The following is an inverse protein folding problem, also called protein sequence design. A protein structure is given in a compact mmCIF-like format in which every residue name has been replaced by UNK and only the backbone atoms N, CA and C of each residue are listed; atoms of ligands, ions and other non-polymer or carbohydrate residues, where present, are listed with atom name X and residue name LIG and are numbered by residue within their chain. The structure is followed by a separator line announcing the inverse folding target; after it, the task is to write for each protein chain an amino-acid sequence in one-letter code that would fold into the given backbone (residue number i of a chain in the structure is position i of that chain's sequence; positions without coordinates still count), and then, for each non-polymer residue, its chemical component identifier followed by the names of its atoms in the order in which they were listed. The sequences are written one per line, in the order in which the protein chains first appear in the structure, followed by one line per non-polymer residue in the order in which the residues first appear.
data_IF_094732472712
#
_entry.id   IF_094732472712
#
_cell.length_a   1.000
_cell.length_b   1.000
_cell.length_c   1.000
_cell.angle_alpha   90.00
_cell.angle_beta   90.00
_cell.angle_gamma   90.00
#
_symmetry.space_group_name_H-M   'P 1'
#
loop_
_entity.id
_entity.type
_entity.pdbx_description
1 polymer ?
#
# COMPACT_ATOMS: atom_id res chain seq x y z
N UNK A 1 31.65 4.00 -44.04
CA UNK A 1 30.61 4.03 -43.82
C UNK A 1 30.21 2.35 -43.64
N UNK A 2 29.91 1.27 -42.78
CA UNK A 2 29.75 0.27 -43.29
C UNK A 2 28.41 -0.23 -43.44
N UNK A 3 28.18 -0.46 -44.64
CA UNK A 3 26.57 -0.75 -44.77
C UNK A 3 26.07 -2.30 -43.72
N UNK A 4 25.91 -1.61 -43.04
CA UNK A 4 25.23 -2.70 -41.37
C UNK A 4 24.23 -3.56 -42.78
N UNK A 5 24.59 -4.22 -43.05
CA UNK A 5 23.33 -5.11 -43.80
C UNK A 5 22.09 -5.09 -42.89
N UNK A 6 20.92 -4.36 -43.42
CA UNK A 6 19.59 -4.17 -42.66
C UNK A 6 19.00 -4.98 -43.38
N UNK A 7 18.05 -5.78 -42.87
CA UNK A 7 17.07 -7.10 -43.30
C UNK A 7 15.77 -6.66 -43.30
N UNK A 8 14.87 -6.37 -43.86
CA UNK A 8 13.23 -6.44 -43.92
C UNK A 8 12.49 -7.43 -43.74
N UNK A 9 11.71 -7.80 -42.79
CA UNK A 9 10.97 -8.19 -42.65
C UNK A 9 9.48 -8.09 -42.79
N UNK A 10 8.53 -8.77 -43.53
CA UNK A 10 7.21 -8.17 -43.58
C UNK A 10 6.35 -9.69 -43.46
N UNK A 11 5.07 -9.22 -42.47
CA UNK A 11 4.37 -10.26 -41.97
C UNK A 11 3.51 -10.40 -43.08
N UNK A 12 3.23 -11.52 -43.34
CA UNK A 12 2.14 -11.70 -43.86
C UNK A 12 0.20 -11.29 -43.81
N UNK A 13 0.54 -11.13 -43.14
CA UNK A 13 -1.02 -10.96 -41.67
C UNK A 13 -1.71 -9.53 -42.46
N UNK A 14 -2.94 -10.14 -42.94
CA UNK A 14 -4.24 -8.70 -43.15
C UNK A 14 -4.87 -8.14 -42.30
N UNK A 15 -3.80 -7.65 -40.95
CA UNK A 15 -4.28 -7.24 -39.20
C UNK A 15 -4.70 -5.62 -39.98
N UNK A 16 -6.00 -5.66 -40.04
CA UNK A 16 -6.77 -3.78 -39.80
C UNK A 16 -5.61 -2.96 -38.82
N UNK A 17 -5.47 -3.72 -38.08
CA UNK A 17 -4.94 -3.26 -36.31
C UNK A 17 -4.01 -2.13 -36.56
N UNK A 18 -3.54 -1.43 -35.78
CA UNK A 18 -2.31 -0.33 -35.48
C UNK A 18 -0.86 -1.19 -35.56
N UNK A 19 -0.97 -2.56 -35.64
CA UNK A 19 0.03 -3.74 -35.57
C UNK A 19 1.25 -3.23 -36.63
N UNK A 20 2.61 -3.26 -36.53
CA UNK A 20 3.74 -3.25 -37.49
C UNK A 20 3.03 -4.11 -38.04
N UNK A 21 3.14 -4.13 -39.49
CA UNK A 21 3.20 -4.57 -40.76
C UNK A 21 4.88 -5.49 -41.18
N UNK A 22 5.79 -4.68 -41.02
CA UNK A 22 6.97 -4.32 -41.70
C UNK A 22 7.74 -4.27 -40.01
N UNK A 23 9.30 -4.90 -40.59
CA UNK A 23 10.26 -4.85 -39.16
C UNK A 23 11.42 -4.89 -39.52
N UNK A 24 12.21 -3.87 -39.26
CA UNK A 24 13.76 -3.77 -39.88
C UNK A 24 14.67 -5.01 -38.62
N UNK A 25 15.73 -5.67 -39.30
CA UNK A 25 16.02 -6.95 -38.84
C UNK A 25 17.50 -6.17 -38.51
N UNK A 26 18.19 -6.34 -37.44
CA UNK A 26 18.80 -6.29 -37.02
C UNK A 26 20.21 -7.50 -36.60
N UNK A 27 21.10 -7.50 -37.63
CA UNK A 27 22.03 -9.07 -37.54
C UNK A 27 23.08 -8.42 -36.19
N UNK A 28 23.33 -9.76 -35.20
CA UNK A 28 24.81 -9.42 -34.60
C UNK A 28 25.69 -9.76 -35.31
N UNK A 29 26.86 -9.42 -35.32
CA UNK A 29 28.63 -9.36 -35.33
C UNK A 29 28.55 -10.41 -34.60
N UNK A 30 28.80 -10.08 -33.42
CA UNK A 30 29.38 -10.69 -32.21
C UNK A 30 28.40 -11.51 -31.30
N UNK A 31 28.03 -12.92 -30.85
CA UNK A 31 27.00 -12.95 -29.48
C UNK A 31 27.49 -14.79 -29.43
N UNK A 32 27.38 -14.74 -28.03
CA UNK A 32 27.11 -16.39 -27.45
C UNK A 32 27.05 -17.10 -28.21
N UNK A 33 27.62 -18.27 -28.36
CA UNK A 33 27.34 -19.17 -29.33
C UNK A 33 26.16 -20.04 -28.35
N UNK A 34 25.22 -20.41 -29.51
CA UNK A 34 23.65 -21.27 -28.42
C UNK A 34 23.62 -22.39 -29.28
N UNK A 35 22.77 -23.00 -28.73
CA UNK A 35 22.84 -24.38 -28.93
C UNK A 35 20.95 -24.49 -28.56
N UNK A 36 20.02 -25.40 -29.46
CA UNK A 36 18.57 -25.50 -29.14
C UNK A 36 18.75 -27.06 -28.91
N UNK A 37 17.78 -27.18 -27.52
CA UNK A 37 18.06 -28.48 -26.95
C UNK A 37 16.50 -28.36 -26.83
N UNK A 38 15.99 -29.84 -26.91
CA UNK A 38 14.92 -30.67 -26.93
C UNK A 38 14.68 -31.51 -25.80
N UNK A 39 13.67 -31.70 -25.00
CA UNK A 39 13.19 -32.53 -23.88
C UNK A 39 11.94 -33.46 -24.75
N UNK A 40 12.33 -34.48 -24.41
CA UNK A 40 11.22 -35.92 -25.40
C UNK A 40 10.18 -36.16 -23.77
N UNK A 41 9.22 -36.39 -23.96
CA UNK A 41 7.54 -36.96 -23.01
C UNK A 41 8.52 -37.83 -22.11
N UNK A 42 9.41 -38.73 -22.18
CA UNK A 42 10.23 -39.50 -21.56
C UNK A 42 11.65 -38.93 -20.45
N UNK A 43 11.57 -37.10 -20.53
CA UNK A 43 12.62 -36.46 -19.64
C UNK A 43 14.58 -36.58 -20.42
N UNK A 44 14.43 -37.55 -21.76
CA UNK A 44 15.10 -37.34 -22.46
C UNK A 44 15.42 -36.02 -23.08
N UNK A 45 17.06 -35.57 -22.62
CA UNK A 45 17.39 -34.26 -23.34
C UNK A 45 18.41 -34.69 -24.55
N UNK A 46 18.00 -33.61 -25.54
CA UNK A 46 18.88 -34.34 -26.82
C UNK A 46 19.50 -32.47 -27.76
N UNK A 47 20.53 -32.40 -27.94
CA UNK A 47 20.77 -31.41 -28.89
C UNK A 47 20.23 -31.13 -30.06
N UNK A 48 19.29 -30.43 -30.58
CA UNK A 48 18.61 -30.69 -31.68
C UNK A 48 19.58 -29.59 -32.88
N UNK A 49 20.29 -28.19 -32.73
CA UNK A 49 20.59 -27.28 -33.61
C UNK A 49 21.68 -26.44 -32.51
N UNK A 50 21.98 -25.48 -33.68
CA UNK A 50 22.48 -24.51 -33.23
C UNK A 50 22.20 -23.61 -33.85
N UNK A 51 22.27 -21.99 -33.13
CA UNK A 51 22.18 -20.82 -33.48
C UNK A 51 23.49 -20.19 -34.33
N UNK A 52 23.20 -20.49 -35.37
CA UNK A 52 24.19 -19.53 -36.60
C UNK A 52 24.20 -18.24 -36.61
N UNK A 53 23.04 -17.70 -36.30
CA UNK A 53 22.37 -16.15 -36.68
C UNK A 53 21.26 -15.53 -35.50
N UNK A 54 21.82 -14.40 -35.11
CA UNK A 54 21.17 -13.87 -34.01
C UNK A 54 20.48 -12.17 -34.48
N UNK A 55 19.08 -12.23 -34.78
CA UNK A 55 18.97 -10.80 -34.86
C UNK A 55 18.04 -10.01 -33.80
N UNK A 56 17.73 -8.77 -34.09
CA UNK A 56 17.15 -7.59 -32.83
C UNK A 56 16.05 -7.42 -34.15
N UNK A 57 15.11 -7.19 -33.66
CA UNK A 57 14.19 -6.68 -34.42
C UNK A 57 13.14 -5.47 -33.72
N UNK A 58 12.76 -4.43 -34.49
CA UNK A 58 12.72 -3.38 -34.65
C UNK A 58 11.00 -2.99 -35.01
N UNK A 59 9.75 -2.38 -34.60
CA UNK A 59 9.17 -1.65 -35.90
C UNK A 59 9.68 -0.65 -37.37
N UNK A 60 9.70 -1.63 -38.21
CA UNK A 60 10.65 -0.60 -39.39
C UNK A 60 9.63 0.69 -39.71
N UNK A 61 10.21 1.44 -40.20
CA UNK A 61 10.16 3.08 -40.41
C UNK A 61 9.18 3.66 -41.04
N UNK A 62 8.28 2.72 -41.75
CA UNK A 62 7.13 3.06 -42.90
C UNK A 62 6.05 3.27 -42.45
N UNK A 63 5.97 2.37 -41.01
CA UNK A 63 4.38 2.30 -40.26
C UNK A 63 4.59 2.71 -39.07
N UNK A 64 5.81 3.48 -38.43
CA UNK A 64 6.23 3.75 -36.96
C UNK A 64 5.25 5.00 -36.31
N UNK A 65 4.36 5.50 -37.11
CA UNK A 65 3.09 6.71 -36.50
C UNK A 65 2.25 5.46 -35.88
N UNK A 66 1.96 4.85 -36.64
CA UNK A 66 0.17 3.64 -36.11
C UNK A 66 0.91 2.93 -35.11
N UNK A 67 2.38 2.71 -35.21
CA UNK A 67 2.88 1.78 -33.80
C UNK A 67 2.92 2.49 -32.83
N UNK A 68 3.20 3.86 -32.92
CA UNK A 68 3.55 4.94 -31.51
C UNK A 68 1.53 4.92 -31.16
N UNK A 69 0.47 4.90 -31.75
CA UNK A 69 -0.56 4.92 -31.75
C UNK A 69 -0.99 3.66 -30.70
N UNK A 70 -0.49 2.69 -30.92
CA UNK A 70 -1.18 1.19 -30.69
C UNK A 70 -0.36 1.54 -29.23
N UNK A 71 0.94 1.94 -29.12
CA UNK A 71 1.70 1.86 -27.31
C UNK A 71 0.78 2.98 -26.80
N UNK A 72 -0.02 3.96 -27.23
CA UNK A 72 -0.73 5.01 -26.44
C UNK A 72 -1.69 4.49 -26.17
N UNK A 73 -2.58 3.67 -26.77
CA UNK A 73 -3.61 3.08 -26.89
C UNK A 73 -3.54 1.71 -25.66
N UNK A 74 -2.31 1.23 -25.11
CA UNK A 74 -1.85 0.31 -24.71
C UNK A 74 -2.06 1.04 -22.94
N UNK A 75 -1.04 1.91 -23.32
CA UNK A 75 -0.95 2.80 -21.70
C UNK A 75 -1.80 3.42 -21.23
N UNK A 76 -3.09 3.68 -22.62
CA UNK A 76 -4.55 4.28 -22.14
C UNK A 76 -5.44 3.82 -21.25
N UNK A 77 -5.21 2.24 -22.01
CA UNK A 77 -5.87 1.14 -21.06
C UNK A 77 -5.47 0.76 -20.30
N UNK A 78 -4.06 0.38 -19.56
CA UNK A 78 -3.23 0.71 -18.18
C UNK A 78 -3.31 1.61 -16.97
N UNK A 79 -3.82 2.58 -18.03
CA UNK A 79 -4.00 3.74 -16.97
C UNK A 79 -5.11 4.17 -16.18
N UNK A 80 -6.16 3.35 -16.62
CA UNK A 80 -7.72 3.36 -15.85
C UNK A 80 -7.28 2.60 -14.79
N UNK A 81 -7.13 3.50 -13.35
CA UNK A 81 -6.89 2.74 -11.99
C UNK A 81 -7.93 1.49 -11.99
N UNK A 82 -7.93 0.70 -11.66
CA UNK A 82 -8.88 -0.52 -11.25
C UNK A 82 -9.67 -0.28 -9.89
N UNK A 83 -8.47 0.14 -9.13
CA UNK A 83 -8.51 0.24 -7.63
C UNK A 83 -8.29 1.88 -7.56
N UNK A 84 -9.43 2.58 -6.62
CA UNK A 84 -9.87 4.03 -5.87
C UNK A 84 -9.10 3.41 -4.24
N UNK A 85 -8.26 4.35 -3.97
CA UNK A 85 -7.82 4.45 -2.28
C UNK A 85 -8.75 4.92 -1.75
N UNK A 86 -9.66 4.87 -1.05
CA UNK A 86 -10.44 5.29 0.07
C UNK A 86 -10.21 5.70 1.36
N UNK A 87 -9.83 6.70 1.55
CA UNK A 87 -9.67 7.25 2.73
C UNK A 87 -10.49 6.93 3.65
N UNK A 88 -10.65 6.25 4.97
CA UNK A 88 -11.27 5.87 5.93
C UNK A 88 -11.53 7.34 6.51
N UNK A 89 -12.58 8.23 6.40
CA UNK A 89 -12.79 9.48 7.34
C UNK A 89 -13.14 9.21 8.53
N UNK A 90 -13.66 8.17 9.53
CA UNK A 90 -13.68 7.68 10.79
C UNK A 90 -12.71 6.45 11.00
N UNK A 91 -11.98 7.03 11.35
CA UNK A 91 -10.09 5.75 11.89
C UNK A 91 -10.41 5.43 13.17
N UNK A 92 -11.84 5.90 14.34
CA UNK A 92 -11.88 5.67 15.46
C UNK A 92 -11.98 3.79 15.76
N UNK A 93 -11.39 3.59 17.08
CA UNK A 93 -10.75 2.30 17.37
C UNK A 93 -12.69 1.63 17.11
N UNK A 94 -13.03 1.92 17.07
CA UNK A 94 -14.56 1.07 17.55
C UNK A 94 -15.05 0.75 15.94
N UNK A 95 -14.90 1.54 15.53
CA UNK A 95 -14.93 1.41 13.71
C UNK A 95 -14.35 0.32 13.11
N UNK A 96 -12.91 0.38 13.49
CA UNK A 96 -12.33 -0.40 13.06
C UNK A 96 -12.09 -2.08 13.16
N UNK A 97 -12.92 -1.92 14.38
CA UNK A 97 -13.08 -3.76 14.69
C UNK A 97 -13.38 -4.54 13.96
N UNK A 98 -13.17 -5.90 13.54
CA UNK A 98 -13.79 -7.17 13.30
C UNK A 98 -15.28 -7.07 13.81
N UNK A 99 -16.27 -6.49 13.29
CA UNK A 99 -17.26 -6.99 13.93
C UNK A 99 -17.68 -8.18 14.37
N UNK A 100 -17.91 -9.13 15.39
CA UNK A 100 -17.89 -10.66 15.73
C UNK A 100 -19.98 -10.60 14.54
N UNK A 101 -19.74 -11.77 13.90
CA UNK A 101 -20.84 -12.10 13.29
C UNK A 101 -20.83 -11.57 11.75
N UNK A 102 -20.66 -10.66 11.23
CA UNK A 102 -20.47 -10.19 9.77
C UNK A 102 -19.10 -10.88 8.96
N UNK A 103 -18.34 -11.85 9.86
CA UNK A 103 -16.98 -12.33 9.08
C UNK A 103 -17.80 -13.76 8.04
N UNK A 104 -19.21 -13.80 8.63
CA UNK A 104 -20.32 -14.98 7.67
C UNK A 104 -21.27 -14.77 7.47
N UNK A 105 -21.73 -14.10 6.30
CA UNK A 105 -22.86 -14.73 5.61
C UNK A 105 -22.95 -16.07 5.53
N UNK A 106 -22.33 -16.81 6.44
CA UNK A 106 -22.45 -18.46 6.02
C UNK A 106 -23.76 -19.09 7.35
N UNK A 107 -24.93 -19.35 6.70
CA UNK A 107 -26.34 -19.62 7.29
C UNK A 107 -26.10 -20.33 8.67
N UNK A 108 -26.35 -19.76 9.97
CA UNK A 108 -26.17 -20.13 10.99
C UNK A 108 -27.16 -21.99 11.36
N UNK A 109 -25.98 -22.59 11.17
CA UNK A 109 -26.29 -23.79 11.89
C UNK A 109 -25.35 -24.26 12.81
N UNK A 110 -26.04 -25.10 13.70
CA UNK A 110 -25.45 -25.65 14.73
C UNK A 110 -24.94 -24.92 15.88
N UNK A 111 -26.15 -24.54 16.81
CA UNK A 111 -26.12 -24.12 18.21
C UNK A 111 -24.94 -24.83 18.80
N UNK A 112 -23.62 -24.73 19.30
CA UNK A 112 -23.14 -25.19 20.64
C UNK A 112 -22.91 -23.95 21.28
N UNK A 113 -22.79 -24.38 22.57
CA UNK A 113 -21.91 -23.62 23.92
C UNK A 113 -20.96 -23.91 23.83
N UNK A 114 -19.99 -23.02 23.21
CA UNK A 114 -18.69 -23.21 23.61
C UNK A 114 -17.61 -21.75 24.32
N UNK A 115 -18.03 -22.32 25.56
CA UNK A 115 -17.37 -21.28 27.22
C UNK A 115 -16.51 -20.43 26.04
N UNK A 116 -16.65 -19.04 26.32
CA UNK A 116 -15.85 -17.81 26.44
C UNK A 116 -14.96 -18.26 26.98
N UNK A 117 -13.77 -18.52 26.88
CA UNK A 117 -12.65 -18.73 27.41
C UNK A 117 -12.14 -17.16 27.50
N UNK A 118 -11.86 -16.53 28.26
CA UNK A 118 -11.27 -15.01 28.58
C UNK A 118 -10.12 -14.80 27.63
N UNK A 119 -10.76 -14.24 26.21
CA UNK A 119 -9.61 -13.92 25.75
C UNK A 119 -8.96 -12.79 26.08
N UNK A 120 -7.50 -13.54 26.42
CA UNK A 120 -6.24 -12.31 26.91
C UNK A 120 -6.26 -11.14 25.54
N UNK A 121 -6.46 -10.28 25.93
CA UNK A 121 -6.46 -8.50 25.18
C UNK A 121 -5.39 -9.06 24.80
N UNK A 122 -5.29 -9.79 23.24
CA UNK A 122 -4.56 -9.53 21.85
C UNK A 122 -3.59 -8.21 21.94
N UNK A 123 -2.42 -8.49 22.07
CA UNK A 123 -1.41 -7.37 21.66
C UNK A 123 -1.91 -6.78 20.27
N UNK A 124 -2.96 -6.18 19.84
CA UNK A 124 -3.13 -5.71 18.26
C UNK A 124 -2.40 -4.54 18.57
N UNK A 125 -1.11 -4.70 17.88
CA UNK A 125 -0.52 -3.97 17.11
C UNK A 125 -0.73 -2.44 16.82
N UNK A 126 -1.56 -1.58 17.54
CA UNK A 126 -2.19 -0.40 17.61
C UNK A 126 -1.17 0.51 16.99
N UNK A 127 -1.21 1.05 15.80
CA UNK A 127 -0.14 1.68 15.52
C UNK A 127 -0.10 3.18 16.41
N UNK A 128 1.10 3.28 16.96
CA UNK A 128 1.34 4.42 17.77
C UNK A 128 1.42 5.35 16.62
N UNK A 129 0.73 6.43 17.71
CA UNK A 129 0.26 7.81 16.45
C UNK A 129 1.56 8.43 16.85
N UNK A 130 2.25 9.53 16.16
CA UNK A 130 3.30 10.92 16.04
C UNK A 130 3.31 11.13 17.59
N UNK A 131 3.97 11.50 17.94
CA UNK A 131 3.90 12.11 19.38
C UNK A 131 3.26 13.48 19.57
N UNK A 132 3.74 14.19 17.86
CA UNK A 132 3.26 15.40 18.46
C UNK A 132 2.02 15.86 18.08
N UNK A 133 1.09 15.10 16.97
CA UNK A 133 -0.32 14.49 17.01
C UNK A 133 -1.14 14.47 18.01
N UNK A 134 -0.33 13.35 18.58
CA UNK A 134 -1.07 12.85 20.01
C UNK A 134 -1.33 14.58 21.52
N UNK A 135 0.22 14.93 21.58
CA UNK A 135 0.36 16.14 21.56
C UNK A 135 -1.03 17.04 21.97
N UNK A 136 -0.65 17.44 20.97
CA UNK A 136 -2.21 18.07 20.03
C UNK A 136 -3.80 17.29 20.91
N UNK A 137 -4.00 16.28 20.23
CA UNK A 137 -5.11 15.73 20.73
C UNK A 137 -5.73 15.58 22.26
N UNK A 138 -4.07 15.28 23.21
CA UNK A 138 -3.92 15.80 24.73
C UNK A 138 -4.65 17.41 24.89
N UNK A 139 -4.20 18.12 24.28
CA UNK A 139 -4.24 19.23 24.54
C UNK A 139 -6.15 19.42 24.45
N UNK A 140 -6.42 19.28 23.11
CA UNK A 140 -8.07 19.47 22.87
C UNK A 140 -8.59 18.78 23.94
N UNK A 141 -8.31 17.49 24.18
CA UNK A 141 -8.94 17.10 25.15
C UNK A 141 -9.24 17.79 26.52
N UNK A 142 -8.47 18.12 27.17
CA UNK A 142 -8.16 19.13 28.15
C UNK A 142 -9.11 20.40 28.15
N UNK A 143 -9.53 20.97 27.06
CA UNK A 143 -10.34 21.87 26.47
C UNK A 143 -11.58 21.70 27.04
N UNK A 144 -12.44 20.51 26.99
CA UNK A 144 -13.39 19.79 27.10
C UNK A 144 -13.83 19.76 28.64
N UNK A 145 -12.86 19.11 29.31
CA UNK A 145 -12.54 19.19 30.67
C UNK A 145 -11.61 19.28 31.40
N UNK A 146 -10.98 19.87 32.71
CA UNK A 146 -9.74 20.51 32.95
C UNK A 146 -9.03 19.40 33.44
N UNK A 147 -9.85 17.78 33.86
CA UNK A 147 -9.16 16.70 34.62
C UNK A 147 -9.48 15.70 34.12
N UNK A 148 -8.65 14.57 33.89
CA UNK A 148 -9.06 13.64 32.89
C UNK A 148 -8.35 12.17 33.91
N UNK A 149 -9.29 11.14 33.79
CA UNK A 149 -8.34 9.88 34.18
C UNK A 149 -7.97 9.47 32.91
N UNK A 150 -6.49 8.75 33.54
CA UNK A 150 -5.92 8.01 32.28
C UNK A 150 -6.55 6.65 31.42
N UNK A 151 -7.92 5.87 32.52
CA UNK A 151 -8.58 4.94 31.74
C UNK A 151 -9.45 5.82 31.05
N UNK A 152 -10.06 7.04 30.74
CA UNK A 152 -10.79 7.44 29.72
C UNK A 152 -9.94 8.20 28.65
N UNK A 153 -8.53 8.94 29.00
CA UNK A 153 -8.10 8.76 27.72
C UNK A 153 -7.37 7.62 26.57
N UNK A 154 -7.10 6.57 27.48
CA UNK A 154 -7.19 5.38 26.88
C UNK A 154 -8.55 4.99 26.08
N UNK A 155 -9.35 5.53 26.68
CA UNK A 155 -10.54 4.77 25.91
C UNK A 155 -10.74 6.23 24.72
N UNK A 156 -10.82 7.53 24.99
CA UNK A 156 -10.82 8.52 23.47
C UNK A 156 -9.94 8.44 22.31
N UNK A 157 -8.57 8.08 22.78
CA UNK A 157 -7.54 8.70 21.95
C UNK A 157 -7.31 7.04 20.95
N UNK A 158 -7.89 5.79 22.02
CA UNK A 158 -6.97 4.01 21.76
C UNK A 158 -6.03 3.75 22.17
N UNK A 159 -5.05 4.73 22.34
CA UNK A 159 -3.72 4.60 22.86
C UNK A 159 -3.03 4.01 23.77
N UNK A 160 -1.88 2.91 23.78
CA UNK A 160 -2.15 2.55 25.23
C UNK A 160 -1.12 3.26 26.03
N UNK A 161 -1.65 2.90 27.22
CA UNK A 161 -1.40 3.58 28.54
C UNK A 161 -0.43 4.35 29.12
N UNK A 162 0.74 3.05 28.35
CA UNK A 162 2.32 3.45 29.07
C UNK A 162 2.29 4.53 28.01
N UNK A 163 2.24 4.68 26.72
CA UNK A 163 2.28 5.97 25.82
C UNK A 163 1.72 6.85 26.39
N UNK A 164 0.61 6.65 26.61
CA UNK A 164 -0.04 8.17 27.59
C UNK A 164 0.77 8.78 28.39
N UNK A 165 1.02 7.65 29.39
CA UNK A 165 1.82 8.03 30.62
C UNK A 165 2.99 8.52 30.08
N UNK A 166 3.73 8.25 29.09
CA UNK A 166 5.05 9.46 28.88
C UNK A 166 4.88 10.67 28.29
N UNK A 167 3.35 10.57 27.44
CA UNK A 167 3.17 12.27 27.28
C UNK A 167 2.54 12.83 28.18
N UNK A 168 1.45 12.43 29.52
CA UNK A 168 1.11 12.94 30.45
C UNK A 168 2.48 13.16 31.64
N UNK A 169 3.49 12.96 31.49
CA UNK A 169 4.36 12.95 32.79
C UNK A 169 5.35 14.49 31.60
N UNK A 170 4.98 14.61 30.75
CA UNK A 170 5.28 15.86 30.23
C UNK A 170 4.50 16.68 30.16
N UNK A 171 3.30 16.84 29.72
CA UNK A 171 2.44 18.27 29.99
C UNK A 171 1.76 17.96 31.23
N UNK A 172 1.29 16.39 31.57
CA UNK A 172 0.43 17.24 33.22
C UNK A 172 0.95 16.57 34.41
N UNK A 173 0.04 16.88 35.41
CA UNK A 173 0.65 16.90 36.70
C UNK A 173 -0.89 15.69 37.52
N UNK A 174 -0.31 14.59 38.21
CA UNK A 174 -1.43 13.45 38.59
C UNK A 174 -1.81 13.91 39.69
N UNK A 175 -3.02 14.04 39.92
CA UNK A 175 -3.76 14.72 41.12
C UNK A 175 -3.70 13.38 42.42
N UNK A 176 -3.09 13.20 43.26
CA UNK A 176 -3.15 12.20 44.26
C UNK A 176 -4.24 12.30 45.45
N UNK A 177 -4.75 13.23 45.47
CA UNK A 177 -5.57 13.68 46.79
C UNK A 177 -7.05 14.36 46.09
N UNK A 178 -7.96 14.22 47.20
CA UNK A 178 -8.77 15.48 46.58
C UNK A 178 -9.79 15.02 45.81
N UNK A 179 -11.52 15.47 45.46
CA UNK A 179 -12.10 15.59 44.57
C UNK A 179 -11.62 14.76 43.29
N UNK A 180 -10.96 15.40 42.90
CA UNK A 180 -10.10 14.94 41.75
C UNK A 180 -9.15 13.52 41.65
N UNK A 181 -8.69 13.05 42.88
CA UNK A 181 -8.00 12.06 42.89
C UNK A 181 -7.95 10.65 41.95
N UNK A 182 -6.67 10.63 40.81
CA UNK A 182 -6.71 9.59 40.19
C UNK A 182 -6.58 10.12 38.46
N UNK A 183 -7.26 11.54 38.48
CA UNK A 183 -7.00 12.49 37.35
C UNK A 183 -5.51 12.83 36.87
N UNK A 184 -5.12 13.29 35.91
CA UNK A 184 -4.52 14.05 35.51
C UNK A 184 -5.08 15.88 34.87
N UNK A 185 -4.35 16.69 35.64
CA UNK A 185 -4.29 18.16 34.75
C UNK A 185 -3.45 18.56 33.95
N UNK A 186 -3.83 19.61 33.12
CA UNK A 186 -2.35 20.39 32.16
C UNK A 186 -1.27 20.99 33.32
N UNK A 187 -0.27 20.92 33.01
CA UNK A 187 0.84 21.66 33.53
C UNK A 187 0.20 23.30 33.56
N UNK A 188 0.28 24.11 34.99
CA UNK A 188 0.06 25.70 34.66
C UNK A 188 0.78 26.25 33.62
N UNK A 189 1.50 26.32 32.95
CA UNK A 189 2.42 26.60 31.88
C UNK A 189 1.97 26.42 30.49
N UNK A 190 1.03 25.06 30.42
CA UNK A 190 0.14 25.26 29.25
C UNK A 190 -1.16 25.30 29.63
N UNK A 191 -1.27 26.15 30.33
CA UNK A 191 -2.78 26.36 30.54
C UNK A 191 -3.07 27.60 29.67
N UNK A 192 -1.70 28.60 29.44
CA UNK A 192 -2.29 29.78 28.83
C UNK A 192 -1.72 30.45 27.61
N UNK A 193 -1.44 29.27 26.52
CA UNK A 193 -1.19 29.24 25.03
C UNK A 193 -2.00 29.07 23.61
N UNK A 194 -3.53 29.27 23.91
CA UNK A 194 -4.05 29.48 22.96
C UNK A 194 -4.55 30.62 21.79
N UNK A 195 -4.18 31.90 22.47
CA UNK A 195 -3.97 33.02 22.39
C UNK A 195 -2.95 33.51 21.40
N UNK A 196 -3.31 33.78 19.67
CA UNK A 196 -2.58 34.52 19.08
C UNK A 196 -1.93 33.40 18.30
N UNK A 197 -2.22 32.41 17.15
CA UNK A 197 -2.10 32.35 15.56
C UNK A 197 -3.05 32.08 15.00
N UNK A 198 -4.13 33.36 14.96
CA UNK A 198 -5.42 33.32 13.54
C UNK A 198 -4.67 34.46 13.28
N UNK A 199 -3.72 34.67 12.76
CA UNK A 199 -3.00 35.61 11.76
C UNK A 199 -2.38 35.34 10.14
N UNK A 200 -3.50 35.01 9.24
CA UNK A 200 -2.65 34.51 7.85
C UNK A 200 -3.80 34.22 7.25
#
# INVERSE_FOLDING_TARGET
MLLQRQFKMELAQTNTGNTPKSYSLNMFKDFVPMCVFSESNQGKLSCEGKVEHKFDMEPHSDNLANYGKLCRERTQKYMVKSRQVQVLDNDHGMSMRPMPGLVGLIPSGSKEKKKQAPAKPSDVKRTRRDRTEMENIIFKLFERQPNWALKALVQETDQPEQFLKEILNDLCVYNKRGPNQGTHELKPEYKKSTGDTDAA
#
